data_IF_020768653733
#
_entry.id   IF_020768653733
#
_cell.length_a   1.000
_cell.length_b   1.000
_cell.length_c   1.000
_cell.angle_alpha   90.00
_cell.angle_beta   90.00
_cell.angle_gamma   90.00
#
_symmetry.space_group_name_H-M   'P 1'
#
loop_
_entity.id
_entity.type
_entity.pdbx_description
1 polymer ?
#
# COMPACT_ATOMS: atom_id res chain seq x y z
N UNK A 1 -44.91 -22.10 -60.28
CA UNK A 1 -44.37 -20.54 -61.13
C UNK A 1 -43.85 -19.78 -60.61
N UNK A 2 -42.60 -19.25 -61.46
CA UNK A 2 -41.60 -18.40 -61.51
C UNK A 2 -40.73 -17.73 -60.04
N UNK A 3 -39.48 -18.20 -60.20
CA UNK A 3 -38.79 -17.86 -59.92
C UNK A 3 -38.22 -16.71 -60.53
N UNK A 4 -37.31 -15.70 -59.76
CA UNK A 4 -35.99 -14.66 -59.87
C UNK A 4 -35.78 -13.68 -59.10
N UNK A 5 -33.95 -13.68 -58.69
CA UNK A 5 -33.17 -13.27 -58.84
C UNK A 5 -32.52 -12.94 -57.68
N UNK A 6 -31.33 -13.28 -57.46
CA UNK A 6 -29.97 -13.09 -58.16
C UNK A 6 -29.18 -11.52 -57.99
N UNK A 7 -27.98 -11.19 -57.39
CA UNK A 7 -27.52 -10.35 -57.15
C UNK A 7 -26.15 -10.25 -56.27
N UNK A 8 -25.61 -10.85 -56.49
CA UNK A 8 -24.05 -10.65 -55.91
C UNK A 8 -23.21 -10.16 -57.09
N UNK A 9 -22.42 -9.59 -56.46
CA UNK A 9 -20.99 -8.82 -57.11
C UNK A 9 -19.72 -8.90 -56.75
N UNK A 10 -19.21 -9.96 -57.01
CA UNK A 10 -17.75 -10.08 -57.18
C UNK A 10 -16.63 -9.31 -57.71
N UNK A 11 -15.56 -9.33 -57.15
CA UNK A 11 -14.50 -8.56 -57.60
C UNK A 11 -13.00 -9.22 -56.72
N UNK A 12 -12.85 -10.35 -57.01
CA UNK A 12 -11.28 -10.85 -57.02
C UNK A 12 -10.43 -10.02 -58.68
N UNK A 13 -9.31 -10.14 -58.23
CA UNK A 13 -8.29 -10.12 -58.82
C UNK A 13 -7.16 -9.90 -57.92
N UNK A 14 -6.20 -11.55 -57.68
CA UNK A 14 -5.54 -12.03 -58.39
C UNK A 14 -3.90 -11.55 -57.59
N UNK A 15 -3.34 -12.84 -57.41
CA UNK A 15 -2.18 -13.16 -56.96
C UNK A 15 -1.27 -13.24 -58.71
N UNK A 16 0.44 -13.05 -58.32
CA UNK A 16 0.81 -14.48 -58.41
C UNK A 16 2.40 -14.77 -57.32
N UNK A 17 2.84 -16.03 -56.83
CA UNK A 17 3.75 -16.27 -56.49
C UNK A 17 4.76 -16.35 -57.42
N UNK A 18 5.99 -16.52 -57.15
CA UNK A 18 7.58 -17.01 -57.67
C UNK A 18 8.51 -16.01 -56.79
N UNK A 19 8.92 -17.50 -56.49
CA UNK A 19 10.36 -17.82 -55.33
C UNK A 19 11.55 -16.76 -55.93
N UNK A 20 12.37 -16.11 -55.02
CA UNK A 20 13.74 -16.20 -55.02
C UNK A 20 14.67 -15.79 -53.61
N UNK A 21 15.25 -17.40 -53.43
CA UNK A 21 16.61 -17.57 -52.26
C UNK A 21 17.54 -16.11 -52.60
N UNK A 22 16.97 -14.95 -51.72
CA UNK A 22 18.59 -14.56 -51.68
C UNK A 22 19.23 -14.49 -50.62
N UNK A 23 20.76 -15.28 -50.73
CA UNK A 23 21.35 -15.33 -49.57
C UNK A 23 21.76 -14.03 -48.89
N UNK A 24 21.41 -13.89 -47.40
CA UNK A 24 22.10 -12.83 -46.58
C UNK A 24 23.51 -12.51 -47.04
N UNK A 25 23.62 -11.63 -46.93
CA UNK A 25 25.61 -10.97 -46.95
C UNK A 25 25.99 -11.42 -45.71
N UNK A 26 26.86 -11.78 -45.42
CA UNK A 26 27.46 -12.28 -44.35
C UNK A 26 28.19 -11.00 -43.49
N UNK A 27 28.08 -11.11 -42.24
CA UNK A 27 28.27 -9.53 -41.37
C UNK A 27 29.37 -9.06 -41.35
N UNK A 28 29.83 -8.11 -42.38
CA UNK A 28 30.93 -7.32 -42.32
C UNK A 28 31.35 -6.96 -41.04
N UNK A 29 32.33 -7.53 -40.21
CA UNK A 29 33.03 -6.87 -39.30
C UNK A 29 33.78 -5.85 -39.16
N UNK A 30 32.79 -4.77 -38.85
CA UNK A 30 33.23 -3.42 -38.32
C UNK A 30 33.34 -3.09 -36.96
N UNK A 31 34.23 -3.10 -35.87
CA UNK A 31 33.96 -2.78 -34.83
C UNK A 31 33.91 -1.93 -34.36
N UNK A 32 32.76 -2.18 -33.82
CA UNK A 32 32.64 0.04 -32.78
C UNK A 32 31.33 -0.62 -31.27
N UNK A 33 31.53 -0.87 -30.53
CA UNK A 33 30.85 -1.97 -29.50
C UNK A 33 30.24 -1.01 -29.03
N UNK A 34 29.40 -1.44 -27.98
CA UNK A 34 28.54 -0.96 -26.85
C UNK A 34 27.58 0.35 -26.97
N UNK A 35 26.23 -0.22 -27.28
CA UNK A 35 25.10 0.29 -25.89
C UNK A 35 23.64 -0.18 -25.69
N UNK A 36 23.15 -1.46 -26.03
CA UNK A 36 22.11 -1.85 -26.43
C UNK A 36 22.25 -3.16 -25.52
N UNK A 37 22.74 -3.42 -24.94
CA UNK A 37 22.92 -4.64 -23.85
C UNK A 37 22.70 -3.75 -22.53
N UNK A 38 23.18 -2.60 -21.83
CA UNK A 38 22.75 -2.10 -20.62
C UNK A 38 21.73 -2.00 -20.30
N UNK A 39 20.46 -1.52 -21.11
CA UNK A 39 19.35 -0.96 -20.95
C UNK A 39 18.04 -2.30 -20.43
N UNK A 40 18.48 -3.26 -21.45
CA UNK A 40 17.68 -4.74 -20.99
C UNK A 40 18.13 -5.21 -20.10
N UNK A 41 19.78 -5.45 -19.53
CA UNK A 41 19.74 -6.10 -18.32
C UNK A 41 19.72 -5.00 -17.25
N UNK A 42 19.48 -3.63 -16.78
CA UNK A 42 18.98 -2.82 -16.42
C UNK A 42 17.44 -2.95 -15.60
N UNK A 43 16.75 -2.99 -17.13
CA UNK A 43 15.11 -3.53 -17.06
C UNK A 43 15.04 -5.09 -16.10
N UNK A 44 15.69 -6.15 -16.27
CA UNK A 44 15.55 -7.13 -15.71
C UNK A 44 16.12 -7.16 -14.42
N UNK A 45 17.20 -6.61 -13.87
CA UNK A 45 17.96 -6.22 -12.53
C UNK A 45 16.71 -5.19 -11.58
N UNK A 46 15.76 -4.23 -12.28
CA UNK A 46 15.18 -3.72 -11.92
C UNK A 46 13.57 -4.38 -11.47
N UNK A 47 13.35 -5.42 -12.70
CA UNK A 47 11.77 -6.10 -12.08
C UNK A 47 11.98 -7.08 -11.07
N UNK A 48 13.43 -7.66 -11.17
CA UNK A 48 13.76 -8.32 -9.75
C UNK A 48 13.96 -7.83 -8.34
N UNK A 49 13.82 -6.48 -8.30
CA UNK A 49 13.84 -5.53 -6.71
C UNK A 49 12.38 -5.49 -6.53
N UNK A 50 11.26 -5.48 -7.59
CA UNK A 50 9.57 -5.31 -6.99
C UNK A 50 8.84 -6.38 -7.00
N UNK A 51 8.68 -6.52 -5.55
CA UNK A 51 7.48 -7.90 -5.40
C UNK A 51 6.16 -7.36 -5.75
N UNK A 52 5.05 -8.26 -6.28
CA UNK A 52 3.68 -7.54 -6.50
C UNK A 52 3.49 -8.86 -5.10
N UNK A 53 2.47 -8.11 -4.08
CA UNK A 53 1.54 -8.11 -3.30
C UNK A 53 -0.01 -8.15 -3.82
N UNK A 54 -0.51 -9.16 -3.78
CA UNK A 54 -1.72 -9.09 -3.76
C UNK A 54 -3.01 -9.25 -2.45
N UNK A 55 -3.69 -8.30 -2.36
CA UNK A 55 -4.48 -7.70 -1.29
C UNK A 55 -5.95 -7.75 -1.60
N UNK A 56 -6.87 -8.56 -1.47
CA UNK A 56 -8.03 -8.45 -1.57
C UNK A 56 -8.54 -7.64 -0.48
N UNK A 57 -9.42 -6.50 -0.37
CA UNK A 57 -9.80 -5.55 0.67
C UNK A 57 -11.57 -5.42 0.30
N UNK A 58 -12.26 -5.46 1.78
CA UNK A 58 -13.80 -5.63 1.47
C UNK A 58 -13.99 -4.62 2.22
N UNK A 59 -15.31 -4.21 2.13
CA UNK A 59 -15.96 -3.12 3.19
C UNK A 59 -17.39 -3.74 3.36
N UNK A 60 -18.01 -3.93 4.27
CA UNK A 60 -19.66 -4.83 4.61
C UNK A 60 -20.11 -4.29 6.05
N UNK A 61 -20.85 -3.22 5.68
CA UNK A 61 -22.36 -2.98 6.56
C UNK A 61 -22.81 -4.63 6.81
N UNK A 62 -22.75 -4.69 8.26
CA UNK A 62 -23.39 -5.87 8.67
C UNK A 62 -24.03 -6.44 9.68
N UNK A 63 -24.86 -5.28 9.62
CA UNK A 63 -26.14 -4.74 11.17
C UNK A 63 -25.89 -5.39 12.34
N UNK A 64 -25.46 -6.14 12.40
CA UNK A 64 -24.79 -6.67 14.21
C UNK A 64 -23.49 -8.12 14.13
N UNK A 65 -22.54 -7.96 14.84
CA UNK A 65 -22.05 -9.31 14.76
C UNK A 65 -21.81 -10.07 16.00
N UNK A 66 -23.08 -9.68 16.43
CA UNK A 66 -23.55 -10.77 17.87
C UNK A 66 -24.20 -12.19 17.19
N UNK A 67 -23.26 -13.87 17.47
CA UNK A 67 -24.01 -14.50 16.47
C UNK A 67 -23.03 -15.02 15.38
N UNK A 68 -22.77 -13.76 14.49
CA UNK A 68 -22.29 -14.13 13.43
C UNK A 68 -20.94 -14.45 13.01
N UNK A 69 -19.95 -14.00 13.50
CA UNK A 69 -18.97 -14.36 13.65
C UNK A 69 -17.99 -15.23 13.17
N UNK A 70 -18.63 -16.02 12.93
CA UNK A 70 -18.21 -17.44 12.31
C UNK A 70 -18.74 -17.46 10.70
N UNK A 71 -20.18 -17.51 10.36
CA UNK A 71 -20.39 -17.18 9.35
C UNK A 71 -20.06 -16.02 8.61
N UNK A 72 -19.48 -15.17 8.89
CA UNK A 72 -18.58 -14.00 8.24
C UNK A 72 -17.16 -14.58 8.02
N UNK A 73 -16.86 -15.27 8.87
CA UNK A 73 -15.13 -16.01 8.78
C UNK A 73 -15.54 -16.90 7.26
N UNK A 74 -16.42 -17.82 7.01
CA UNK A 74 -16.65 -18.56 6.19
C UNK A 74 -17.25 -17.82 4.62
N UNK A 75 -17.83 -16.35 4.78
CA UNK A 75 -18.35 -15.74 3.68
C UNK A 75 -16.38 -15.20 3.10
N UNK A 76 -15.50 -14.65 4.20
CA UNK A 76 -14.85 -13.95 3.81
C UNK A 76 -13.53 -14.79 3.30
N UNK A 77 -13.41 -15.45 3.90
CA UNK A 77 -12.55 -17.41 3.04
C UNK A 77 -12.85 -17.58 2.18
N UNK A 78 -14.22 -18.15 1.81
CA UNK A 78 -14.95 -18.59 0.20
C UNK A 78 -14.74 -17.22 -0.65
N UNK A 79 -14.36 -15.96 -0.34
CA UNK A 79 -14.22 -14.73 -0.95
C UNK A 79 -12.71 -14.43 -1.48
N UNK A 80 -11.88 -15.01 -0.24
CA UNK A 80 -10.54 -14.86 -0.26
C UNK A 80 -9.85 -13.35 0.34
N UNK A 81 -11.02 -13.20 1.51
CA UNK A 81 -10.59 -11.45 1.67
C UNK A 81 -9.53 -11.24 2.51
N UNK A 82 -8.40 -10.53 1.90
CA UNK A 82 -7.37 -10.55 3.06
C UNK A 82 -8.00 -9.34 4.25
N UNK A 83 -8.38 -8.30 3.94
CA UNK A 83 -8.80 -7.50 4.71
C UNK A 83 -10.38 -7.21 5.09
N UNK A 84 -10.83 -6.91 5.89
CA UNK A 84 -12.11 -6.56 5.55
C UNK A 84 -12.52 -5.46 6.93
N UNK A 85 -13.18 -4.41 5.99
CA UNK A 85 -13.90 -3.23 7.35
C UNK A 85 -14.97 -3.60 7.24
N UNK A 86 -15.60 -3.59 8.57
CA UNK A 86 -17.29 -3.91 9.13
C UNK A 86 -17.72 -2.67 9.99
N UNK A 87 -19.00 -2.83 9.52
CA UNK A 87 -19.61 -1.42 10.05
C UNK A 87 -21.08 -1.59 10.54
N UNK A 88 -21.78 -1.18 12.06
CA UNK A 88 -22.77 -1.74 12.99
C UNK A 88 -22.05 -3.01 13.53
N UNK A 89 -21.16 -3.46 13.98
CA UNK A 89 -20.74 -4.47 14.72
C UNK A 89 -21.56 -4.43 15.74
N UNK A 90 -21.95 -3.50 16.96
CA UNK A 90 -23.00 -3.65 18.15
C UNK A 90 -22.35 -4.55 19.11
N UNK A 91 -20.61 -4.43 19.08
CA UNK A 91 -20.12 -5.20 19.40
C UNK A 91 -19.07 -4.36 20.72
N UNK A 92 -19.37 -4.95 21.85
CA UNK A 92 -18.38 -4.02 23.11
C UNK A 92 -16.85 -4.29 23.55
N UNK A 93 -16.31 -4.02 23.28
CA UNK A 93 -14.53 -4.01 24.12
C UNK A 93 -13.53 -3.54 23.31
N UNK A 94 -12.59 -3.21 23.42
CA UNK A 94 -11.20 -3.28 22.82
C UNK A 94 -10.19 -3.87 22.54
N UNK A 95 -10.83 -5.45 22.91
CA UNK A 95 -9.91 -6.81 22.17
C UNK A 95 -10.12 -7.34 21.02
N UNK A 96 -9.16 -7.18 20.31
CA UNK A 96 -8.67 -7.83 19.34
C UNK A 96 -9.31 -9.72 19.33
N UNK A 97 -10.54 -10.50 19.06
CA UNK A 97 -11.01 -11.70 18.73
C UNK A 97 -10.72 -12.59 17.69
N UNK A 98 -10.43 -13.89 17.83
CA UNK A 98 -10.25 -14.79 16.65
C UNK A 98 -11.62 -15.11 16.15
N UNK A 99 -12.13 -14.55 15.09
CA UNK A 99 -13.94 -15.10 14.50
C UNK A 99 -14.11 -16.48 13.89
N UNK A 100 -12.60 -17.39 13.42
CA UNK A 100 -12.83 -18.44 13.23
C UNK A 100 -11.82 -18.52 11.54
N UNK A 101 -11.40 -19.54 11.09
CA UNK A 101 -11.09 -19.79 9.87
C UNK A 101 -9.31 -19.04 10.09
N UNK A 102 -8.95 -18.61 10.64
CA UNK A 102 -7.38 -18.29 11.19
C UNK A 102 -8.30 -16.41 10.98
N UNK A 103 -9.50 -16.06 10.79
CA UNK A 103 -9.34 -14.81 10.62
C UNK A 103 -9.34 -13.76 12.44
N UNK A 104 -8.76 -12.87 12.80
CA UNK A 104 -8.71 -11.74 13.63
C UNK A 104 -9.29 -10.33 13.47
N UNK A 105 -10.60 -10.44 14.02
CA UNK A 105 -11.38 -9.07 14.10
C UNK A 105 -10.96 -7.91 15.38
N UNK A 106 -10.61 -6.69 14.81
CA UNK A 106 -9.91 -5.67 16.14
C UNK A 106 -11.48 -4.85 15.62
N UNK A 107 -11.92 -4.49 16.83
CA UNK A 107 -13.15 -3.89 17.49
C UNK A 107 -12.74 -2.27 17.56
N UNK A 108 -13.67 -1.21 17.19
CA UNK A 108 -14.05 -0.16 18.12
C UNK A 108 -14.78 0.35 19.10
N UNK A 109 -14.00 0.69 19.86
CA UNK A 109 -15.62 0.94 20.91
C UNK A 109 -16.36 0.43 21.99
N UNK A 110 -16.58 0.45 23.34
CA UNK A 110 -17.25 -0.22 24.39
C UNK A 110 -18.81 0.48 24.05
N UNK A 111 -19.41 1.14 23.11
CA UNK A 111 -20.46 1.20 22.39
C UNK A 111 -21.90 0.23 22.24
N UNK A 112 -23.14 -0.11 22.86
CA UNK A 112 -23.69 -0.42 21.99
C UNK A 112 -24.58 -0.63 20.94
N UNK A 113 -24.63 0.52 20.20
CA UNK A 113 -25.20 1.39 19.25
C UNK A 113 -24.60 1.52 18.17
N UNK A 114 -23.48 1.57 17.64
CA UNK A 114 -22.18 1.79 17.20
C UNK A 114 -21.25 0.83 17.06
N UNK A 115 -20.29 0.58 15.94
CA UNK A 115 -19.13 -0.28 16.01
C UNK A 115 -18.85 -0.34 14.46
N UNK A 116 -18.11 -0.16 14.78
CA UNK A 116 -16.62 -0.30 13.36
C UNK A 116 -15.52 -1.49 13.80
N UNK A 117 -15.20 -1.90 13.03
CA UNK A 117 -14.03 -2.88 12.78
C UNK A 117 -12.84 -3.44 11.70
N UNK A 118 -12.14 -3.88 11.93
CA UNK A 118 -11.34 -4.51 11.14
C UNK A 118 -11.30 -5.88 11.08
N UNK A 119 -10.98 -7.02 9.93
CA UNK A 119 -11.18 -8.27 10.11
C UNK A 119 -9.95 -8.31 8.94
N UNK A 120 -8.84 -8.91 9.64
CA UNK A 120 -7.76 -9.93 9.01
C UNK A 120 -7.34 -10.76 8.73
N UNK A 121 -6.79 -11.87 7.91
CA UNK A 121 -6.52 -12.77 7.51
C UNK A 121 -5.11 -13.14 8.66
N UNK A 122 -5.02 -14.29 8.34
CA UNK A 122 -3.68 -15.26 9.01
C UNK A 122 -2.58 -14.32 8.59
N UNK A 123 -2.21 -13.96 7.58
CA UNK A 123 -1.30 -13.58 6.76
C UNK A 123 -1.28 -11.66 6.80
N UNK A 124 -2.42 -11.38 7.40
CA UNK A 124 -2.61 -10.07 7.75
C UNK A 124 -2.42 -9.51 9.06
N UNK A 125 -3.00 -10.79 10.20
CA UNK A 125 -3.18 -9.93 11.51
C UNK A 125 -1.44 -10.56 11.86
N UNK A 126 -0.68 -10.72 11.80
CA UNK A 126 0.94 -10.64 12.12
C UNK A 126 1.46 -9.95 11.32
N UNK A 127 1.12 -8.92 11.15
CA UNK A 127 2.04 -7.84 10.31
C UNK A 127 0.78 -6.13 10.65
N UNK A 128 0.16 -6.44 11.86
CA UNK A 128 -0.48 -5.42 12.49
C UNK A 128 0.64 -4.49 13.36
N UNK A 129 0.82 -3.19 13.37
CA UNK A 129 2.11 -2.35 14.39
C UNK A 129 1.35 -1.52 15.27
N UNK A 130 0.13 -1.15 14.83
CA UNK A 130 -0.53 -0.13 15.53
C UNK A 130 -2.16 -0.43 15.27
N UNK A 131 -2.90 -0.14 16.21
CA UNK A 131 -4.52 -0.01 16.02
C UNK A 131 -5.03 0.99 17.01
N UNK A 132 -5.22 2.13 16.41
CA UNK A 132 -6.03 3.41 16.51
C UNK A 132 -7.41 3.19 16.44
N UNK A 133 -8.05 3.22 17.67
CA UNK A 133 -9.65 3.74 17.83
C UNK A 133 -10.33 4.78 18.40
N UNK A 134 -10.37 5.50 17.00
CA UNK A 134 -10.60 7.12 17.37
C UNK A 134 -11.95 7.13 17.95
N UNK A 135 -13.08 7.13 17.69
CA UNK A 135 -14.03 6.83 18.07
C UNK A 135 -14.88 5.71 17.92
N UNK A 136 -16.24 5.57 18.25
CA UNK A 136 -16.98 4.07 17.70
C UNK A 136 -17.81 4.10 16.20
N UNK A 137 -16.99 5.18 15.67
CA UNK A 137 -17.67 5.27 13.87
C UNK A 137 -16.22 4.84 12.79
N UNK A 138 -15.42 5.08 13.87
CA UNK A 138 -13.47 5.07 12.86
C UNK A 138 -12.77 4.59 13.85
N UNK A 139 -12.28 3.49 13.04
CA UNK A 139 -11.43 2.64 13.43
C UNK A 139 -9.67 2.44 12.36
N UNK A 140 -8.57 3.05 13.22
CA UNK A 140 -7.12 2.68 11.95
C UNK A 140 -6.78 1.04 12.32
N UNK A 141 -6.01 0.37 11.79
CA UNK A 141 -5.22 -0.42 11.47
C UNK A 141 -3.95 -0.10 10.99
N UNK A 142 -2.47 -0.15 11.60
CA UNK A 142 -1.82 0.27 10.65
C UNK A 142 -0.76 -1.29 10.22
N UNK A 143 -0.80 -1.18 8.89
CA UNK A 143 0.23 -3.08 8.81
C UNK A 143 1.33 -2.43 8.07
N UNK A 144 2.19 -3.24 8.42
CA UNK A 144 3.70 -3.42 7.87
C UNK A 144 3.50 -4.28 7.02
N UNK A 145 3.10 -3.90 5.58
CA UNK A 145 3.70 -5.00 4.27
C UNK A 145 4.97 -5.01 3.85
N UNK A 146 5.78 -5.93 4.40
CA UNK A 146 7.52 -5.95 3.51
C UNK A 146 7.73 -4.59 4.53
N UNK A 147 7.89 -3.32 3.63
CA UNK A 147 8.76 -2.31 3.62
C UNK A 147 7.54 -1.04 3.73
N UNK A 148 6.21 -1.48 3.71
CA UNK A 148 5.07 -0.44 3.24
C UNK A 148 4.56 -0.57 4.61
N UNK A 149 4.65 0.87 4.82
CA UNK A 149 3.11 0.65 5.81
C UNK A 149 2.11 0.98 5.25
N UNK A 150 0.74 0.60 5.94
CA UNK A 150 -0.27 0.93 5.26
C UNK A 150 -0.99 1.37 6.47
N UNK A 151 -2.49 1.76 6.06
CA UNK A 151 -3.49 2.39 7.19
C UNK A 151 -4.69 1.73 6.47
N UNK A 152 -5.09 0.82 7.48
CA UNK A 152 -6.59 0.32 7.29
C UNK A 152 -7.59 0.55 7.86
N UNK A 153 -8.45 1.73 7.26
CA UNK A 153 -9.40 2.43 8.43
C UNK A 153 -11.16 2.36 7.93
N UNK A 154 -11.78 1.74 8.76
CA UNK A 154 -13.17 1.47 8.59
C UNK A 154 -14.30 2.54 8.70
N UNK A 155 -14.95 2.77 8.34
CA UNK A 155 -15.90 4.53 8.83
C UNK A 155 -16.99 3.67 8.91
N UNK A 156 -17.90 4.72 9.89
CA UNK A 156 -18.98 4.53 9.56
C UNK A 156 -19.80 5.81 10.00
N UNK A 157 -20.28 6.41 8.79
CA UNK A 157 -20.66 7.85 8.81
C UNK A 157 -22.34 8.25 9.39
N UNK A 158 -22.29 9.57 10.18
CA UNK A 158 -23.80 9.39 10.74
C UNK A 158 -24.60 9.63 9.34
N UNK A 159 -26.14 8.73 9.88
CA UNK A 159 -27.27 9.13 9.03
C UNK A 159 -27.86 10.31 8.32
N UNK A 160 -28.06 10.47 7.16
CA UNK A 160 -28.92 11.91 6.42
C UNK A 160 -29.79 12.77 7.77
N UNK A 161 -30.59 11.71 8.70
CA UNK A 161 -31.75 12.58 9.11
C UNK A 161 -30.76 12.55 11.32
N UNK A 162 -29.63 12.48 10.84
CA UNK A 162 -28.69 12.88 12.34
C UNK A 162 -28.82 14.47 12.77
N UNK A 163 -28.74 14.98 13.95
CA UNK A 163 -28.37 16.58 13.91
C UNK A 163 -27.03 16.37 13.57
N UNK A 164 -26.88 17.93 13.00
CA UNK A 164 -25.76 18.63 12.40
C UNK A 164 -24.64 18.56 13.34
N UNK A 165 -24.58 19.18 14.46
CA UNK A 165 -23.30 19.02 15.41
C UNK A 165 -22.55 17.17 15.71
N UNK A 166 -23.69 16.15 15.56
CA UNK A 166 -23.02 15.06 15.03
C UNK A 166 -22.84 14.50 13.39
N UNK A 167 -23.18 15.28 12.56
CA UNK A 167 -21.95 15.26 11.69
C UNK A 167 -20.91 16.45 11.31
N UNK A 168 -21.05 17.69 11.96
CA UNK A 168 -19.58 18.09 12.22
C UNK A 168 -18.59 17.57 12.89
N UNK A 169 -19.22 17.42 14.25
CA UNK A 169 -17.83 16.37 15.20
C UNK A 169 -17.45 15.25 14.45
N UNK A 170 -18.50 14.29 13.24
CA UNK A 170 -17.61 13.30 12.76
C UNK A 170 -16.90 13.70 11.51
N UNK A 171 -17.08 14.69 10.95
CA UNK A 171 -16.13 15.10 10.01
C UNK A 171 -14.75 16.00 10.57
N UNK A 172 -14.95 16.32 11.59
CA UNK A 172 -13.70 17.01 12.31
C UNK A 172 -13.14 16.02 12.81
N UNK A 173 -13.52 14.96 13.36
CA UNK A 173 -12.58 13.61 14.15
C UNK A 173 -12.05 12.98 12.53
N UNK A 174 -12.79 12.98 11.83
CA UNK A 174 -12.26 12.37 10.11
C UNK A 174 -10.84 13.06 9.63
N UNK A 175 -11.24 14.48 9.60
CA UNK A 175 -10.07 15.31 9.61
C UNK A 175 -8.67 15.11 10.08
N UNK A 176 -8.71 15.12 11.82
CA UNK A 176 -8.08 15.24 12.59
C UNK A 176 -7.22 13.81 11.88
N UNK A 177 -7.74 13.03 12.08
CA UNK A 177 -7.51 11.02 11.60
C UNK A 177 -6.76 11.04 10.33
N UNK A 178 -7.20 11.91 9.58
CA UNK A 178 -6.66 12.01 7.78
C UNK A 178 -5.17 12.92 7.95
N UNK A 179 -4.90 13.82 8.85
CA UNK A 179 -4.16 14.77 8.97
C UNK A 179 -3.02 14.05 9.81
N UNK A 180 -3.37 12.75 10.90
CA UNK A 180 -2.49 12.42 11.82
C UNK A 180 -2.08 10.80 10.76
N UNK A 181 -2.08 11.12 9.77
CA UNK A 181 -1.58 9.78 8.44
C UNK A 181 -0.77 10.60 7.93
N UNK A 182 0.58 10.42 8.28
CA UNK A 182 1.64 11.10 7.39
C UNK A 182 0.87 10.46 5.56
N UNK A 183 1.25 11.79 4.73
CA UNK A 183 1.34 11.39 3.08
C UNK A 183 2.07 10.00 2.41
N UNK A 184 3.24 10.10 3.18
CA UNK A 184 4.13 8.47 2.55
C UNK A 184 3.15 7.39 2.69
N UNK A 185 2.42 7.28 3.79
CA UNK A 185 1.93 5.95 3.82
C UNK A 185 0.76 5.77 3.43
N UNK A 186 0.60 4.32 2.79
CA UNK A 186 -1.03 3.91 2.38
C UNK A 186 -1.91 4.50 3.23
N UNK A 187 -3.10 4.25 2.63
CA UNK A 187 -3.98 4.48 3.11
C UNK A 187 -5.36 3.76 2.08
N UNK A 188 -5.92 3.09 2.75
CA UNK A 188 -7.18 1.98 2.61
C UNK A 188 -8.02 2.30 3.33
N UNK A 189 -9.39 2.99 3.03
CA UNK A 189 -10.45 2.85 4.01
C UNK A 189 -11.55 2.02 3.17
N UNK A 190 -12.23 1.69 3.93
CA UNK A 190 -13.90 1.04 3.60
C UNK A 190 -14.57 1.15 4.24
N UNK A 191 -15.71 2.00 4.29
CA UNK A 191 -16.88 2.68 5.42
C UNK A 191 -18.20 2.70 4.48
N UNK A 192 -19.20 2.81 5.43
CA UNK A 192 -20.63 3.19 5.10
C UNK A 192 -20.31 4.31 5.43
N UNK A 193 -20.69 5.90 4.05
CA UNK A 193 -20.96 6.44 4.32
C UNK A 193 -22.43 7.46 4.22
N UNK A 194 -23.34 7.11 4.21
CA UNK A 194 -24.53 7.10 4.29
C UNK A 194 -25.02 8.34 3.21
N UNK A 195 -23.98 8.64 2.10
CA UNK A 195 -24.16 9.65 1.34
C UNK A 195 -24.25 8.80 0.01
N UNK A 196 -24.78 9.69 -1.39
CA UNK A 196 -24.45 9.41 -2.63
C UNK A 196 -23.85 10.44 -3.20
N UNK A 197 -22.80 9.48 -3.52
CA UNK A 197 -21.63 10.97 -4.63
C UNK A 197 -22.66 11.11 -5.92
N UNK A 198 -23.24 10.13 -6.82
CA UNK A 198 -24.12 10.16 -8.09
C UNK A 198 -23.40 9.56 -8.91
N UNK A 199 -23.69 9.55 -10.02
CA UNK A 199 -23.15 9.04 -11.10
C UNK A 199 -22.42 9.23 -12.18
N UNK A 200 -22.48 10.78 -11.99
CA UNK A 200 -21.46 11.71 -12.70
C UNK A 200 -20.96 12.57 -11.69
N UNK A 201 -19.36 12.86 -12.25
CA UNK A 201 -18.36 12.99 -11.51
C UNK A 201 -18.37 14.91 -11.72
N UNK A 202 -19.29 15.36 -12.25
CA UNK A 202 -19.24 17.20 -12.37
C UNK A 202 -18.63 17.84 -11.07
N UNK A 203 -17.67 18.55 -11.72
CA UNK A 203 -16.68 19.09 -10.71
C UNK A 203 -15.84 18.26 -9.70
N UNK A 204 -15.67 17.03 -9.81
CA UNK A 204 -14.76 16.13 -8.94
C UNK A 204 -14.30 15.10 -9.62
N UNK A 205 -13.95 15.26 -10.97
CA UNK A 205 -12.69 14.23 -11.83
C UNK A 205 -12.02 13.17 -11.17
N UNK A 206 -11.39 14.22 -10.15
CA UNK A 206 -9.79 14.28 -10.03
C UNK A 206 -10.18 13.22 -8.66
N UNK A 207 -11.04 12.61 -8.08
CA UNK A 207 -11.34 12.03 -7.10
C UNK A 207 -12.69 11.19 -7.52
N UNK A 208 -13.54 11.39 -8.72
CA UNK A 208 -14.46 10.37 -8.87
C UNK A 208 -14.90 10.04 -10.60
N UNK A 209 -14.55 9.14 -10.69
CA UNK A 209 -14.04 8.22 -11.89
C UNK A 209 -15.10 8.12 -13.06
N UNK A 210 -16.03 8.86 -12.94
CA UNK A 210 -17.26 9.15 -13.55
C UNK A 210 -18.36 7.73 -13.72
N UNK A 211 -18.11 6.17 -12.80
CA UNK A 211 -19.40 5.67 -12.85
C UNK A 211 -19.84 5.11 -11.80
N UNK A 212 -20.34 6.55 -11.06
CA UNK A 212 -21.34 6.13 -9.66
C UNK A 212 -22.50 5.56 -10.29
N UNK A 213 -23.31 5.40 -9.19
CA UNK A 213 -24.96 4.91 -9.18
C UNK A 213 -25.63 6.11 -8.58
N UNK A 214 -27.01 6.98 -8.91
CA UNK A 214 -27.69 7.26 -8.57
C UNK A 214 -28.06 8.94 -8.58
N UNK A 215 -28.30 9.70 -8.23
CA UNK A 215 -28.54 10.75 -8.06
C UNK A 215 -27.41 11.23 -6.72
N UNK A 216 -26.91 12.64 -6.75
CA UNK A 216 -26.06 13.10 -5.74
C UNK A 216 -26.63 14.08 -4.35
N UNK A 217 -26.00 13.29 -3.68
CA UNK A 217 -27.11 14.39 -2.50
C UNK A 217 -26.19 15.22 -1.77
N UNK A 218 -26.50 15.96 0.03
CA UNK A 218 -25.85 16.59 0.44
C UNK A 218 -24.81 15.65 1.34
N UNK A 219 -25.05 15.06 1.38
CA UNK A 219 -23.65 13.93 2.12
C UNK A 219 -22.50 13.42 1.28
N UNK A 220 -23.05 13.17 0.03
CA UNK A 220 -22.39 12.47 -0.67
C UNK A 220 -21.65 13.23 -1.68
N UNK A 221 -22.21 14.77 -1.77
CA UNK A 221 -20.93 16.01 -2.23
C UNK A 221 -20.19 16.06 -0.72
N UNK A 222 -20.57 16.27 0.46
CA UNK A 222 -19.32 16.48 1.32
C UNK A 222 -18.46 15.55 1.41
N UNK A 223 -18.86 14.02 1.36
CA UNK A 223 -17.62 13.37 1.14
C UNK A 223 -16.60 13.53 -0.20
N UNK A 224 -17.44 13.79 -1.24
CA UNK A 224 -16.38 14.43 -2.36
C UNK A 224 -15.56 15.53 -2.03
N UNK A 225 -16.02 16.54 -1.27
CA UNK A 225 -15.05 17.52 -0.87
C UNK A 225 -14.32 16.75 -0.08
N UNK A 226 -14.66 16.37 0.63
CA UNK A 226 -13.34 16.06 1.77
C UNK A 226 -12.44 15.11 1.03
N UNK A 227 -13.14 14.20 0.39
CA UNK A 227 -12.07 13.30 -0.46
C UNK A 227 -11.28 14.33 -1.71
N UNK A 228 -11.50 15.69 -1.90
CA UNK A 228 -10.82 16.62 -2.47
C UNK A 228 -9.66 16.95 -1.66
N UNK A 229 -10.27 17.44 -0.63
CA UNK A 229 -9.12 18.32 0.66
C UNK A 229 -8.14 17.22 1.07
N UNK A 230 -8.26 15.62 1.16
CA UNK A 230 -7.39 14.90 1.23
C UNK A 230 -6.47 14.06 0.08
N UNK A 231 -6.71 14.77 -1.37
CA UNK A 231 -5.91 13.72 -2.46
C UNK A 231 -6.92 12.60 -2.74
N UNK A 232 -8.04 12.02 -2.40
CA UNK A 232 -8.33 10.71 -2.55
C UNK A 232 -9.01 10.37 -3.54
N UNK A 233 -9.14 8.82 -3.39
CA UNK A 233 -10.34 8.78 -4.52
C UNK A 233 -11.41 7.99 -4.12
N UNK A 234 -12.44 7.76 -4.59
CA UNK A 234 -13.68 7.26 -4.57
C UNK A 234 -13.12 5.86 -5.66
N UNK A 235 -12.89 4.93 -5.00
CA UNK A 235 -12.74 3.82 -6.26
C UNK A 235 -13.86 3.27 -6.36
N UNK A 236 -14.91 2.82 -5.81
CA UNK A 236 -16.07 2.32 -6.66
C UNK A 236 -16.39 3.05 -8.05
N UNK A 237 -16.13 4.45 -8.37
CA UNK A 237 -16.06 5.06 -9.24
C UNK A 237 -15.81 5.27 -10.44
N UNK A 238 -14.09 4.46 -10.50
CA UNK A 238 -13.25 4.35 -11.25
C UNK A 238 -13.61 2.96 -12.45
N UNK A 239 -14.42 1.97 -11.99
CA UNK A 239 -14.80 0.80 -12.68
C UNK A 239 -15.88 0.72 -13.54
N UNK A 240 -16.03 0.77 -14.62
CA UNK A 240 -17.60 0.25 -15.29
C UNK A 240 -17.86 -0.47 -14.95
N UNK A 241 -19.11 -0.75 -14.70
CA UNK A 241 -19.97 -2.37 -13.83
C UNK A 241 -21.29 -1.72 -14.06
N UNK A 242 -22.18 -3.04 -14.30
CA UNK A 242 -23.78 -3.20 -14.62
C UNK A 242 -23.65 -2.60 -12.79
N UNK A 243 -25.06 -1.97 -12.94
CA UNK A 243 -26.00 -1.30 -11.71
C UNK A 243 -25.90 -2.28 -10.46
N UNK A 244 -26.08 -3.52 -10.41
CA UNK A 244 -26.10 -4.64 -9.76
C UNK A 244 -24.91 -4.57 -9.12
N UNK A 245 -23.45 -4.48 -9.66
CA UNK A 245 -22.45 -4.77 -8.93
C UNK A 245 -22.17 -3.23 -8.42
N UNK A 246 -22.63 -2.05 -8.90
CA UNK A 246 -22.55 -0.75 -7.86
C UNK A 246 -23.46 -0.82 -6.74
N UNK A 247 -24.49 -1.03 -6.56
CA UNK A 247 -25.67 -0.63 -5.53
C UNK A 247 -25.01 -1.52 -4.60
N UNK A 248 -24.65 -0.91 -3.43
CA UNK A 248 -24.63 -1.30 -1.95
C UNK A 248 -25.70 -1.63 -1.34
N UNK A 249 -26.50 -0.97 -0.96
CA UNK A 249 -27.67 -1.39 -0.18
C UNK A 249 -28.86 -1.65 -1.04
N UNK A 250 -29.78 -2.33 -0.64
CA UNK A 250 -30.70 -2.83 -1.57
C UNK A 250 -32.28 -3.37 -0.43
N UNK A 251 -32.86 -2.34 -0.54
CA UNK A 251 -34.24 -2.46 0.64
C UNK A 251 -35.60 -2.34 0.24
N UNK A 252 -36.30 -3.63 -0.52
CA UNK A 252 -37.40 -3.68 -1.17
C UNK A 252 -36.54 -3.19 -2.75
N UNK A 253 -37.73 -2.34 -3.23
CA UNK A 253 -37.34 -1.58 -4.45
C UNK A 253 -36.49 -0.63 -4.47
N UNK A 254 -36.08 0.21 -3.40
CA UNK A 254 -35.22 0.94 -3.09
C UNK A 254 -33.68 0.40 -3.57
N UNK A 255 -32.82 0.85 -4.08
CA UNK A 255 -31.39 0.50 -4.55
C UNK A 255 -30.61 1.99 -4.65
N UNK A 256 -29.31 1.59 -3.66
CA UNK A 256 -28.47 3.10 -3.31
C UNK A 256 -26.54 2.19 -3.53
N UNK A 257 -26.34 3.11 -3.43
CA UNK A 257 -24.77 3.30 -3.42
C UNK A 257 -24.56 4.27 -2.22
N UNK A 258 -23.78 3.64 -1.23
CA UNK A 258 -23.49 4.38 0.22
C UNK A 258 -22.45 3.73 0.82
N UNK A 259 -21.86 2.60 0.53
CA UNK A 259 -20.64 2.34 1.28
C UNK A 259 -19.45 2.61 -0.09
N UNK A 260 -18.27 2.60 0.15
CA UNK A 260 -17.18 3.31 -1.00
C UNK A 260 -16.06 2.73 0.01
N UNK A 261 -15.17 2.68 -1.32
CA UNK A 261 -13.87 2.58 -0.98
C UNK A 261 -12.71 3.65 -1.05
N UNK A 262 -12.58 4.16 -0.22
CA UNK A 262 -11.43 5.14 -0.36
C UNK A 262 -10.13 5.12 -0.50
N UNK A 263 -9.11 5.71 -1.67
CA UNK A 263 -7.35 5.86 -1.21
C UNK A 263 -6.99 6.80 -1.44
N UNK A 264 -5.41 6.83 -1.34
CA UNK A 264 -5.14 8.11 -2.07
C UNK A 264 -5.04 8.24 -3.57
N UNK A 265 -5.10 9.32 -4.18
CA UNK A 265 -5.66 9.22 -5.62
C UNK A 265 -3.86 8.56 -6.40
N UNK A 266 -2.61 8.77 -5.49
CA UNK A 266 -1.49 8.36 -6.08
C UNK A 266 -1.45 6.80 -6.00
N UNK A 267 -2.24 5.97 -4.89
CA UNK A 267 -2.66 4.59 -5.15
C UNK A 267 -3.44 4.14 -5.68
N UNK A 268 -4.35 4.92 -6.91
CA UNK A 268 -5.13 3.96 -7.64
C UNK A 268 -4.82 3.10 -8.74
N UNK A 269 -3.51 3.21 -9.40
CA UNK A 269 -2.94 2.18 -10.10
C UNK A 269 -2.86 1.12 -9.34
N UNK A 270 -3.10 1.13 -8.15
CA UNK A 270 -2.73 -0.40 -7.74
C UNK A 270 -3.83 -1.11 -7.12
N UNK A 271 -5.16 -0.44 -7.52
CA UNK A 271 -6.24 -1.53 -7.48
C UNK A 271 -7.11 -1.75 -9.14
N UNK A 272 -6.91 -2.79 -9.37
CA UNK A 272 -7.48 -4.02 -10.54
C UNK A 272 -8.76 -4.01 -10.83
N UNK A 273 -9.63 -3.98 -9.70
CA UNK A 273 -11.07 -4.42 -10.20
C UNK A 273 -11.55 -3.61 -9.01
N UNK A 274 -12.84 -3.14 -8.66
CA UNK A 274 -13.63 -2.86 -7.38
C UNK A 274 -15.17 -3.48 -7.95
N UNK A 275 -15.67 -4.11 -7.48
CA UNK A 275 -17.38 -4.74 -7.67
C UNK A 275 -18.05 -4.74 -6.10
N UNK A 276 -19.30 -4.67 -6.23
CA UNK A 276 -20.17 -5.30 -5.50
C UNK A 276 -20.72 -6.69 -5.58
N UNK A 277 -20.81 -7.36 -4.65
CA UNK A 277 -21.37 -8.23 -4.73
C UNK A 277 -22.35 -8.36 -4.57
N UNK A 278 -23.37 -9.27 -4.93
CA UNK A 278 -25.05 -9.50 -4.95
C UNK A 278 -25.08 -10.85 -3.97
N UNK A 279 -25.47 -11.28 -3.39
CA UNK A 279 -26.42 -12.35 -2.86
C UNK A 279 -25.34 -13.09 -1.95
N UNK A 280 -24.62 -12.37 -0.91
CA UNK A 280 -24.65 -13.22 0.33
C UNK A 280 -25.69 -13.00 1.09
N UNK A 281 -25.99 -14.28 2.40
CA UNK A 281 -26.89 -14.34 2.78
C UNK A 281 -26.66 -14.03 4.06
N UNK A 282 -25.55 -13.73 4.77
CA UNK A 282 -25.13 -12.98 5.71
C UNK A 282 -26.05 -11.49 6.34
N UNK A 283 -26.27 -10.70 5.18
CA UNK A 283 -26.75 -9.71 5.27
C UNK A 283 -27.87 -9.21 3.98
N UNK A 284 -29.41 -9.05 4.53
CA UNK A 284 -30.46 -8.71 3.29
C UNK A 284 -30.25 -7.89 2.49
N UNK A 285 -29.95 -6.64 3.32
CA UNK A 285 -29.00 -5.40 2.53
C UNK A 285 -28.68 -4.89 2.09
N UNK A 286 -27.02 -4.79 3.02
CA UNK A 286 -25.81 -4.37 2.72
C UNK A 286 -25.15 -5.63 1.97
N UNK A 287 -24.96 -5.44 1.12
CA UNK A 287 -23.86 -5.78 0.17
C UNK A 287 -22.44 -5.95 0.14
N UNK A 288 -21.58 -6.89 0.06
CA UNK A 288 -20.01 -7.02 0.36
C UNK A 288 -19.36 -6.00 -0.85
N UNK A 289 -18.63 -4.89 -0.57
CA UNK A 289 -18.34 -4.48 -1.56
C UNK A 289 -16.72 -4.51 -1.78
N UNK A 290 -15.82 -5.16 -2.82
CA UNK A 290 -14.45 -5.53 -2.80
C UNK A 290 -13.52 -4.96 -3.58
N UNK A 291 -12.44 -4.89 -3.20
CA UNK A 291 -11.35 -4.54 -4.14
C UNK A 291 -10.23 -5.19 -4.49
N UNK A 292 -9.82 -5.89 -5.56
CA UNK A 292 -8.46 -6.33 -5.92
C UNK A 292 -7.80 -5.50 -5.82
N UNK A 293 -6.25 -5.17 -5.25
CA UNK A 293 -5.31 -4.24 -4.71
C UNK A 293 -4.09 -5.09 -5.24
N UNK A 294 -2.90 -4.75 -5.98
CA UNK A 294 -1.66 -4.81 -6.38
C UNK A 294 -0.91 -4.29 -5.47
N UNK A 295 -0.36 -4.47 -4.42
CA UNK A 295 0.47 -3.93 -3.72
C UNK A 295 2.31 -3.50 -4.57
N UNK A 296 2.90 -3.11 -5.33
CA UNK A 296 4.16 -3.15 -5.27
C UNK A 296 5.07 -2.55 -4.55
N UNK A 297 5.94 -3.32 -3.38
CA UNK A 297 6.77 -3.39 -2.47
C UNK A 297 8.25 -3.92 -3.00
N UNK A 298 9.02 -2.97 -2.63
CA UNK A 298 10.15 -2.66 -3.32
C UNK A 298 11.23 -3.94 -2.03
N UNK A 299 11.98 -4.61 -2.39
CA UNK A 299 12.58 -5.79 -2.06
C UNK A 299 14.09 -4.97 -1.30
N UNK A 300 13.94 -4.75 -0.27
CA UNK A 300 15.44 -4.61 0.37
C UNK A 300 16.11 -5.67 0.39
N UNK A 301 16.85 -6.18 0.06
CA UNK A 301 17.96 -7.33 0.04
C UNK A 301 18.88 -6.77 1.28
N UNK A 302 18.27 -7.08 2.75
CA UNK A 302 19.81 -7.05 3.46
C UNK A 302 21.48 -7.37 2.44
N UNK A 303 21.85 -6.16 2.14
CA UNK A 303 22.96 -6.55 1.76
C UNK A 303 23.88 -7.45 2.61
N UNK A 304 23.62 -8.54 2.87
CA UNK A 304 24.48 -9.67 3.71
C UNK A 304 25.64 -8.96 3.50
N UNK A 305 26.11 -8.43 4.84
CA UNK A 305 27.23 -7.53 5.34
C UNK A 305 28.94 -8.96 4.27
N UNK A 306 29.50 -8.20 3.32
CA UNK A 306 30.59 -9.62 3.23
C UNK A 306 31.11 -9.48 4.59
N UNK A 307 31.76 -11.08 4.64
CA UNK A 307 32.04 -11.86 5.64
C UNK A 307 33.58 -10.48 5.94
N UNK A 308 34.00 -10.50 7.55
CA UNK A 308 34.72 -9.85 7.87
C UNK A 308 36.39 -10.02 7.16
N UNK A 309 36.85 -9.25 6.81
CA UNK A 309 37.95 -9.57 5.81
C UNK A 309 39.17 -8.95 6.84
N UNK A 310 40.39 -9.87 6.90
CA UNK A 310 41.53 -9.84 7.55
C UNK A 310 42.12 -8.72 6.52
N UNK A 311 42.55 -7.85 7.39
CA UNK A 311 43.60 -6.34 6.59
C UNK A 311 45.01 -6.60 6.04
N UNK A 312 44.79 -8.05 5.19
CA UNK A 312 46.18 -8.25 4.62
C UNK A 312 47.30 -7.18 4.20
N UNK A 313 46.30 -6.16 3.51
CA UNK A 313 47.51 -4.70 2.75
C UNK A 313 47.77 -4.12 4.49
N UNK A 314 47.98 -4.27 5.63
CA UNK A 314 48.59 -3.50 6.64
C UNK A 314 49.90 -4.45 6.77
N UNK A 315 50.56 -5.64 5.92
CA UNK A 315 51.66 -6.24 5.88
C UNK A 315 52.89 -5.65 5.59
N UNK A 316 52.28 -4.74 4.54
CA UNK A 316 53.29 -4.02 4.25
C UNK A 316 53.84 -2.47 4.78
N UNK A 317 53.61 -2.58 6.22
CA UNK A 317 54.11 -1.57 6.99
C UNK A 317 54.95 -2.42 7.96
N UNK A 318 55.95 -1.73 8.10
CA UNK A 318 57.16 -2.60 8.38
C UNK A 318 57.09 -3.38 10.23
N UNK A 319 56.14 -2.26 11.19
CA UNK A 319 55.80 -2.62 12.43
C UNK A 319 55.44 -3.71 12.06
N UNK A 320 54.23 -3.68 11.51
CA UNK A 320 52.75 -5.11 11.42
C UNK A 320 53.34 -6.21 11.15
N UNK A 321 54.36 -6.02 9.81
CA UNK A 321 55.06 -7.23 9.36
C UNK A 321 56.36 -8.05 9.84
N UNK A 322 56.89 -7.41 11.47
CA UNK A 322 57.78 -7.79 12.20
C UNK A 322 56.83 -8.56 13.24
N UNK A 323 55.96 -7.96 13.80
CA UNK A 323 54.83 -8.22 15.42
C UNK A 323 54.57 -9.82 14.81
N UNK A 324 54.07 -10.04 13.00
CA UNK A 324 52.86 -11.05 12.66
C UNK A 324 54.12 -11.97 12.50
N UNK A 325 54.81 -12.00 12.01
CA UNK A 325 56.48 -12.71 11.64
C UNK A 325 56.89 -13.63 12.95
N UNK A 326 56.87 -12.90 14.02
CA UNK A 326 57.30 -13.64 15.37
C UNK A 326 56.23 -13.89 15.64
N UNK A 327 55.00 -13.92 16.24
CA UNK A 327 53.60 -14.45 16.75
C UNK A 327 53.59 -15.44 15.67
N UNK A 328 53.47 -15.87 14.19
CA UNK A 328 53.10 -16.93 13.45
C UNK A 328 54.51 -17.95 13.84
N UNK A 329 55.58 -17.45 14.21
CA UNK A 329 56.64 -18.56 14.61
C UNK A 329 56.48 -19.22 16.09
N UNK A 330 56.33 -17.91 16.61
CA UNK A 330 56.10 -18.68 18.39
C UNK A 330 54.90 -19.76 18.41
N UNK A 331 54.36 -19.06 17.64
CA UNK A 331 52.97 -20.35 17.62
C UNK A 331 52.60 -21.37 17.09
N UNK A 332 53.77 -21.23 16.39
CA UNK A 332 54.32 -22.64 15.39
C UNK A 332 55.21 -23.38 16.06
N UNK A 333 55.85 -23.20 16.90
CA UNK A 333 57.20 -23.83 17.80
C UNK A 333 55.99 -23.68 19.10
N UNK A 334 55.09 -23.65 19.48
CA UNK A 334 53.61 -24.09 20.57
C UNK A 334 52.67 -25.03 19.98
N UNK A 335 52.77 -25.20 18.95
CA UNK A 335 52.13 -26.21 17.97
C UNK A 335 52.38 -27.24 18.60
N UNK A 336 53.43 -27.44 18.63
CA UNK A 336 54.76 -28.98 18.28
C UNK A 336 54.65 -29.70 16.99
N UNK A 337 55.26 -30.89 16.88
CA UNK A 337 55.31 -31.35 15.62
C UNK A 337 53.71 -32.23 15.56
N UNK A 338 53.13 -32.38 14.63
CA UNK A 338 51.98 -32.92 13.95
C UNK A 338 52.01 -34.36 13.77
N UNK A 339 52.57 -35.21 14.10
CA UNK A 339 52.71 -36.93 14.15
C UNK A 339 51.17 -37.30 14.09
N UNK A 340 50.84 -38.30 13.09
CA UNK A 340 49.59 -38.90 13.18
C UNK A 340 48.45 -38.25 12.42
N UNK A 341 48.39 -37.05 11.94
CA UNK A 341 47.51 -36.06 11.76
C UNK A 341 47.86 -36.27 9.96
N UNK A 342 46.78 -36.30 8.83
CA UNK A 342 47.10 -36.42 7.33
C UNK A 342 47.28 -34.79 7.07
N UNK A 343 48.16 -35.20 5.96
CA UNK A 343 48.47 -33.90 5.51
C UNK A 343 47.42 -32.31 5.56
N UNK A 344 46.22 -32.91 4.88
CA UNK A 344 45.21 -32.08 4.92
C UNK A 344 45.07 -31.43 6.00
N UNK A 345 45.12 -31.75 7.30
CA UNK A 345 44.55 -31.50 8.54
C UNK A 345 46.08 -30.83 8.81
N UNK A 346 47.06 -31.30 8.84
CA UNK A 346 48.28 -30.94 8.54
C UNK A 346 48.35 -29.04 8.18
N UNK A 347 48.03 -29.36 7.08
CA UNK A 347 47.77 -27.64 6.29
C UNK A 347 46.31 -26.99 6.96
N UNK A 348 45.09 -27.34 7.04
CA UNK A 348 44.41 -26.76 7.39
C UNK A 348 44.60 -26.20 9.53
N UNK A 349 45.70 -26.60 9.88
CA UNK A 349 45.90 -26.30 11.17
C UNK A 349 46.89 -25.38 10.99
N UNK A 350 47.94 -25.69 10.20
CA UNK A 350 49.08 -24.49 9.40
C UNK A 350 48.15 -23.36 9.35
N UNK A 351 47.29 -23.30 8.26
CA UNK A 351 46.43 -22.36 8.02
C UNK A 351 46.01 -21.56 8.98
N UNK A 352 45.09 -22.32 10.12
CA UNK A 352 44.27 -21.55 10.78
C UNK A 352 44.68 -21.29 11.64
N UNK A 353 46.38 -21.27 12.15
CA UNK A 353 47.58 -20.77 12.82
C UNK A 353 47.79 -19.30 12.36
N UNK A 354 48.09 -19.09 10.88
CA UNK A 354 48.40 -17.76 10.22
C UNK A 354 47.20 -17.48 10.15
N UNK A 355 45.78 -17.67 10.09
CA UNK A 355 44.56 -16.94 10.17
C UNK A 355 44.15 -16.19 11.21
N UNK A 356 44.36 -16.91 12.46
CA UNK A 356 44.30 -16.98 13.65
C UNK A 356 45.32 -15.39 14.51
N UNK A 357 46.42 -15.43 14.18
CA UNK A 357 47.51 -14.61 14.14
C UNK A 357 47.20 -13.45 13.35
N UNK A 358 46.64 -13.84 12.26
CA UNK A 358 46.80 -12.35 11.17
C UNK A 358 45.77 -11.69 11.66
N UNK A 359 44.17 -12.23 12.09
CA UNK A 359 43.39 -11.56 12.73
C UNK A 359 43.41 -10.62 14.13
N UNK A 360 44.41 -11.48 14.88
CA UNK A 360 45.03 -10.61 15.93
C UNK A 360 45.79 -9.17 15.52
N UNK A 361 46.64 -9.21 14.69
CA UNK A 361 47.39 -8.30 14.33
C UNK A 361 47.44 -7.57 13.62
N UNK A 362 46.64 -7.66 12.16
CA UNK A 362 46.03 -7.00 11.56
C UNK A 362 44.63 -6.48 12.00
N UNK A 363 43.91 -7.26 12.75
CA UNK A 363 42.53 -6.93 12.82
C UNK A 363 41.20 -7.40 11.38
N UNK A 364 39.87 -7.15 11.46
CA UNK A 364 39.31 -7.17 10.40
C UNK A 364 38.26 -6.04 10.52
N UNK A 365 38.12 -6.08 9.03
CA UNK A 365 37.22 -4.93 8.50
C UNK A 365 35.91 -4.62 9.46
N UNK A 366 35.78 -3.73 10.02
CA UNK A 366 34.70 -3.31 10.63
C UNK A 366 33.75 -2.72 9.17
N UNK A 367 32.76 -3.44 8.90
CA UNK A 367 31.67 -2.65 7.79
C UNK A 367 31.03 -1.70 7.94
N UNK A 368 31.25 -0.76 6.78
CA UNK A 368 30.29 0.50 6.71
C UNK A 368 29.69 0.58 7.76
N UNK A 369 29.73 1.69 8.86
CA UNK A 369 28.49 2.53 9.23
C UNK A 369 27.56 3.48 8.52
N UNK A 370 26.86 3.11 8.71
CA UNK A 370 25.52 3.44 8.36
C UNK A 370 25.54 4.69 9.48
N UNK A 371 25.61 6.23 8.77
CA UNK A 371 25.53 7.20 9.71
C UNK A 371 23.76 7.42 9.33
N UNK A 372 22.87 7.29 10.23
CA UNK A 372 21.62 7.83 9.62
C UNK A 372 21.40 9.64 9.75
N UNK A 373 21.00 9.90 8.29
CA UNK A 373 20.71 11.12 8.18
C UNK A 373 19.43 11.50 8.35
N UNK A 374 18.84 10.66 8.94
CA UNK A 374 17.14 10.89 9.00
C UNK A 374 16.76 11.66 10.47
N UNK A 375 16.63 12.95 10.89
CA UNK A 375 16.02 13.13 11.47
C UNK A 375 16.36 15.08 11.96
N UNK A 376 17.45 15.64 11.42
CA UNK A 376 18.15 16.67 11.43
C UNK A 376 17.26 17.74 11.40
N UNK A 377 16.40 17.73 10.37
CA UNK A 377 15.75 18.96 10.24
C UNK A 377 14.04 18.85 10.24
N UNK A 378 13.64 17.82 11.26
CA UNK A 378 11.72 17.71 12.10
C UNK A 378 12.30 18.32 13.38
N UNK A 379 12.05 19.45 13.38
CA UNK A 379 12.34 20.52 14.74
C UNK A 379 10.72 20.88 15.03
N UNK A 380 10.28 21.49 16.31
CA UNK A 380 9.06 21.73 17.11
C UNK A 380 9.22 22.84 16.31
N UNK A 381 10.15 23.57 15.88
CA UNK A 381 10.12 24.94 15.22
C UNK A 381 9.54 25.11 13.98
N UNK A 382 9.60 23.74 13.12
CA UNK A 382 8.76 23.76 11.74
C UNK A 382 8.15 23.58 11.90
N UNK A 383 7.28 22.74 13.15
CA UNK A 383 5.56 22.25 13.75
C UNK A 383 5.11 23.45 13.55
N UNK A 384 5.73 24.56 14.41
CA UNK A 384 5.39 25.65 15.19
C UNK A 384 5.02 26.77 13.71
N UNK A 385 6.02 26.94 12.65
CA UNK A 385 5.93 27.36 11.14
C UNK A 385 4.34 27.19 10.42
N UNK A 386 4.67 25.37 10.31
CA UNK A 386 3.20 25.01 9.60
C UNK A 386 1.98 25.56 10.20
N UNK A 387 1.53 25.80 11.54
CA UNK A 387 0.68 25.65 12.70
C UNK A 387 0.25 27.17 11.91
N UNK A 388 0.92 28.12 12.26
CA UNK A 388 1.28 29.58 11.49
C UNK A 388 0.40 29.68 10.41
N UNK A 389 1.23 28.43 9.25
CA UNK A 389 0.66 28.77 8.31
C UNK A 389 -1.03 28.34 7.94
N UNK A 390 -1.18 27.31 8.54
CA UNK A 390 -2.32 26.43 8.66
C UNK A 390 -3.79 27.80 9.13
N UNK A 391 -3.18 28.56 10.50
CA UNK A 391 -4.15 29.03 10.56
C UNK A 391 -4.37 30.52 10.27
N UNK A 392 -3.34 31.00 9.24
CA UNK A 392 -3.27 32.29 8.25
C UNK A 392 -4.70 31.80 7.18
N UNK A 393 -4.64 30.62 6.41
CA UNK A 393 -4.98 29.73 5.97
C UNK A 393 -6.81 29.64 6.15
N UNK A 394 -7.23 29.61 7.49
CA UNK A 394 -8.47 29.58 8.04
C UNK A 394 -9.29 31.01 8.24
N UNK A 395 -8.02 31.89 8.62
CA UNK A 395 -8.28 33.14 8.20
C UNK A 395 -9.07 33.61 7.08
N UNK A 396 -7.81 33.48 5.93
CA UNK A 396 -8.56 33.63 4.69
C UNK A 396 -10.08 32.80 4.35
N UNK A 397 -9.98 31.61 4.72
CA UNK A 397 -11.21 31.19 4.21
C UNK A 397 -12.61 31.41 4.96
N UNK A 398 -12.44 32.32 6.01
CA UNK A 398 -13.34 31.91 6.94
C UNK A 398 -13.97 33.81 6.36
N UNK A 399 -13.65 34.13 5.55
CA UNK A 399 -14.13 35.70 5.04
C UNK A 399 -14.98 35.56 3.85
N UNK A 400 -16.72 35.38 4.10
CA UNK A 400 -17.02 35.56 3.31
C UNK A 400 -17.12 35.97 1.68
N UNK A 401 -17.33 35.38 0.28
CA UNK A 401 -16.71 35.74 -0.81
C UNK A 401 -17.51 37.85 -1.47
N UNK A 402 -18.13 38.10 -0.21
CA UNK A 402 -18.37 39.37 -0.88
C UNK A 402 -17.41 40.54 -0.54
N UNK A 403 -16.35 39.95 0.59
CA UNK A 403 -15.15 40.87 1.01
C UNK A 403 -14.12 40.99 0.06
N UNK A 404 -14.02 40.59 -1.13
CA UNK A 404 -12.76 40.19 -2.35
C UNK A 404 -12.17 41.26 -1.63
N UNK A 405 -11.78 42.29 -1.10
CA UNK A 405 -10.43 43.18 -0.94
C UNK A 405 -9.85 42.70 0.13
N UNK A 406 -10.72 42.08 1.39
CA UNK A 406 -10.12 41.60 2.58
C UNK A 406 -9.85 40.04 1.91
N UNK A 407 -10.28 39.41 1.60
CA UNK A 407 -10.19 37.93 0.72
C UNK A 407 -8.81 38.26 0.01
N UNK A 408 -8.54 38.93 -0.67
CA UNK A 408 -7.31 38.77 -1.46
C UNK A 408 -6.31 39.64 -0.17
N UNK A 409 -6.25 40.06 0.49
CA UNK A 409 -5.18 40.82 1.82
C UNK A 409 -4.69 39.68 2.68
N UNK A 410 -6.15 38.56 3.12
CA UNK A 410 -5.75 37.50 3.57
C UNK A 410 -4.94 36.66 2.91
N UNK A 411 -5.14 36.65 2.02
CA UNK A 411 -4.38 35.73 0.71
C UNK A 411 -3.10 35.87 0.85
N UNK A 412 -2.99 37.23 0.57
CA UNK A 412 -1.62 37.47 0.71
C UNK A 412 -0.85 36.94 1.85
N UNK A 413 -1.16 37.29 3.10
CA UNK A 413 -0.68 37.13 4.42
C UNK A 413 -0.32 35.30 4.71
N UNK A 414 -0.86 34.55 3.90
CA UNK A 414 -0.88 33.13 3.88
C UNK A 414 0.15 32.82 2.74
N UNK A 415 0.52 33.82 1.55
CA UNK A 415 1.36 33.18 0.99
C UNK A 415 3.18 33.67 1.33
N UNK A 416 2.64 34.53 2.14
CA UNK A 416 4.11 35.01 3.11
C UNK A 416 4.56 34.13 4.17
N UNK A 417 4.05 33.67 4.84
CA UNK A 417 4.18 32.84 5.81
C UNK A 417 4.50 31.34 4.94
#
# INVERSE_FOLDING_TARGET
MNSTSCGTYDRARAYPAGDAQGQHPAPVGSGQGLSHLTERVRRKRRARREKNVRVRFASWNIGTMTGRGRELADVLKRRRVNVACLQETKWKGNKAREIGEGYKFYCGSDGKRNGVGVVLDSGMKERVTDVKRVNDRMIVVKLMIENKVVNVVSVYAPQTGCEESVKEKFWEEFDCMMMGIPEREDVYMGGDFNGHVGRVNDGYERVHGGWGYGVRNREGEVLLQAACAFDLAVVNTWFQKRDQHLVTYKSGHHATQIDYLLIRRNQIKSVKNCKVLPGEDLVSQHRILLADICLTVRLNKHKDRPPPKIKWHLLHKEGYASEFRELVVNKMIEMGDMEGMSVNECWKEMADCIRSVARKVLGETKGKRTIDKDGWWWSESIREVLREKKNAFKEWQSVEDQNESIKESKRGAYKEC
#
